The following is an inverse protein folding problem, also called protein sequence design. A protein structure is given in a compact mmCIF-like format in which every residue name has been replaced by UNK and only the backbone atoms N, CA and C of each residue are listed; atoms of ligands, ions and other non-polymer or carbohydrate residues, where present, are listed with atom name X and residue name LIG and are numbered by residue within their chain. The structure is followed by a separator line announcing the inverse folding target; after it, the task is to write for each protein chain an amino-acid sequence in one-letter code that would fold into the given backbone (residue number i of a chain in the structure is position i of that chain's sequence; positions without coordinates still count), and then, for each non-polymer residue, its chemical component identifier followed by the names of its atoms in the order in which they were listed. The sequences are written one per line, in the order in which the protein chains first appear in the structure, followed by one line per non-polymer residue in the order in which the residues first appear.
data_IF_757535776072
#
_entry.id   IF_757535776072
#
_cell.length_a   1.000
_cell.length_b   1.000
_cell.length_c   1.000
_cell.angle_alpha   90.00
_cell.angle_beta   90.00
_cell.angle_gamma   90.00
#
_symmetry.space_group_name_H-M   'P 1'
#
loop_
_entity.id
_entity.type
_entity.pdbx_description
1 polymer ?
#
# COMPACT_ATOMS: atom_id res chain seq x y z
N UNK A 1 -3.84 5.90 -69.61
CA UNK A 1 -3.29 6.62 -71.07
C UNK A 1 -3.59 7.77 -70.62
N UNK A 2 -2.82 8.83 -71.38
CA UNK A 2 -2.65 10.15 -71.60
C UNK A 2 -3.36 11.28 -70.44
N UNK A 3 -3.13 12.25 -69.84
CA UNK A 3 -1.70 13.13 -69.81
C UNK A 3 -2.19 13.98 -70.96
N UNK A 4 -2.53 15.83 -69.79
CA UNK A 4 -1.85 16.70 -70.51
C UNK A 4 -3.28 17.90 -71.13
N UNK A 5 -3.11 18.99 -71.22
CA UNK A 5 -2.22 20.20 -71.10
C UNK A 5 -2.07 21.11 -70.24
N UNK A 6 -0.55 21.93 -69.12
CA UNK A 6 0.58 22.39 -70.16
C UNK A 6 0.28 24.29 -70.02
N UNK A 7 1.53 24.51 -69.51
CA UNK A 7 1.07 26.21 -69.56
C UNK A 7 1.07 27.17 -68.21
N UNK A 8 1.97 27.35 -67.46
CA UNK A 8 3.27 28.26 -67.29
C UNK A 8 3.37 29.75 -67.35
N UNK A 9 3.82 30.29 -66.26
CA UNK A 9 5.30 31.29 -66.04
C UNK A 9 4.44 32.58 -65.38
N UNK A 10 5.03 33.24 -64.50
CA UNK A 10 5.94 34.81 -64.20
C UNK A 10 4.69 35.35 -63.07
N UNK A 11 5.64 35.41 -62.34
CA UNK A 11 6.56 35.87 -61.13
C UNK A 11 6.22 37.73 -61.21
N UNK A 12 6.13 38.28 -60.47
CA UNK A 12 6.73 39.28 -60.00
C UNK A 12 6.52 39.67 -58.26
N UNK A 13 7.26 39.70 -57.60
CA UNK A 13 7.92 40.56 -56.60
C UNK A 13 7.08 42.70 -56.20
N UNK A 14 7.06 42.63 -55.17
CA UNK A 14 6.80 44.25 -54.73
C UNK A 14 6.75 44.24 -53.23
N UNK A 15 7.23 44.34 -52.01
CA UNK A 15 8.19 45.27 -51.58
C UNK A 15 7.25 47.08 -51.00
N UNK A 16 6.80 47.26 -50.12
CA UNK A 16 7.70 48.06 -48.97
C UNK A 16 6.21 49.03 -49.27
N UNK A 17 5.38 49.50 -48.37
CA UNK A 17 5.32 50.50 -47.81
C UNK A 17 4.43 51.14 -47.05
N UNK A 18 4.65 51.05 -45.20
CA UNK A 18 3.82 52.20 -44.42
C UNK A 18 4.37 51.76 -43.40
N UNK A 19 5.85 52.89 -43.11
CA UNK A 19 5.87 53.41 -42.09
C UNK A 19 5.18 54.16 -41.36
N UNK A 20 5.64 54.57 -39.85
CA UNK A 20 5.61 56.16 -39.16
C UNK A 20 4.17 55.66 -38.23
N UNK A 21 4.34 55.71 -37.52
CA UNK A 21 3.62 56.57 -36.15
C UNK A 21 3.34 55.68 -34.58
N UNK A 22 4.11 54.92 -34.06
CA UNK A 22 4.02 54.72 -32.14
C UNK A 22 5.21 55.18 -31.68
N UNK A 23 6.02 55.86 -31.83
CA UNK A 23 7.11 55.85 -30.58
C UNK A 23 6.94 56.91 -29.66
N UNK A 24 6.38 56.96 -28.75
CA UNK A 24 6.58 57.80 -27.75
C UNK A 24 5.69 57.75 -26.10
N UNK A 25 5.41 56.36 -25.80
CA UNK A 25 5.14 55.73 -24.55
C UNK A 25 6.22 54.99 -23.75
N UNK A 26 6.92 55.99 -23.65
CA UNK A 26 7.34 56.08 -22.21
C UNK A 26 8.28 54.88 -21.83
N UNK A 27 9.59 54.17 -21.79
CA UNK A 27 10.44 53.83 -21.48
C UNK A 27 10.81 54.23 -19.79
N UNK A 28 9.81 53.60 -18.70
CA UNK A 28 10.14 54.24 -17.62
C UNK A 28 10.02 53.14 -16.34
N UNK A 29 10.18 51.94 -17.04
CA UNK A 29 9.26 50.38 -16.14
C UNK A 29 10.63 49.40 -16.56
N UNK A 30 11.56 49.51 -16.98
CA UNK A 30 12.99 48.69 -17.22
C UNK A 30 14.04 48.88 -15.74
N UNK A 31 13.81 48.86 -14.72
CA UNK A 31 14.68 49.06 -13.24
C UNK A 31 13.45 47.81 -12.64
N UNK A 32 13.85 47.40 -11.74
CA UNK A 32 13.37 46.77 -11.65
C UNK A 32 12.30 45.16 -12.08
N UNK A 33 13.30 44.08 -12.65
CA UNK A 33 12.55 42.99 -12.53
C UNK A 33 13.46 41.51 -11.75
N UNK A 34 13.09 41.55 -10.60
CA UNK A 34 13.43 40.20 -9.84
C UNK A 34 15.22 39.45 -10.18
N UNK A 35 15.52 39.17 -9.05
CA UNK A 35 16.39 38.25 -8.41
C UNK A 35 15.49 37.08 -8.01
N UNK A 36 14.67 36.81 -8.60
CA UNK A 36 13.91 35.07 -8.26
C UNK A 36 14.80 34.32 -8.04
N UNK A 37 15.24 34.49 -6.53
CA UNK A 37 15.33 33.05 -6.05
C UNK A 37 15.63 31.53 -6.63
N UNK A 38 17.20 31.67 -6.58
CA UNK A 38 17.86 30.36 -6.98
C UNK A 38 17.55 29.73 -5.46
N UNK A 39 16.18 28.59 -5.24
CA UNK A 39 16.00 27.93 -4.18
C UNK A 39 16.42 26.49 -4.84
N UNK A 40 17.80 26.38 -3.58
CA UNK A 40 18.00 24.29 -4.05
C UNK A 40 16.55 23.59 -3.46
N UNK A 41 16.21 23.35 -4.73
CA UNK A 41 14.52 22.02 -4.33
C UNK A 41 15.79 20.86 -3.99
N UNK A 42 15.50 20.77 -2.42
CA UNK A 42 16.08 19.78 -1.64
C UNK A 42 14.69 18.95 -2.46
N UNK A 43 15.49 17.48 -2.96
CA UNK A 43 14.75 16.86 -3.28
C UNK A 43 14.24 15.34 -2.34
N UNK A 44 13.27 16.03 -1.22
CA UNK A 44 12.18 15.50 -0.15
C UNK A 44 11.81 13.72 -1.38
N UNK A 45 12.60 13.16 -1.46
CA UNK A 45 12.36 11.63 -1.38
C UNK A 45 11.35 11.47 -0.19
N UNK A 46 10.03 11.67 -0.55
CA UNK A 46 9.33 10.89 0.56
C UNK A 46 9.17 9.21 0.19
N UNK A 47 9.74 8.79 1.45
CA UNK A 47 9.98 7.17 1.45
C UNK A 47 8.23 6.59 1.94
N UNK A 48 7.36 6.40 0.43
CA UNK A 48 5.69 6.42 0.69
C UNK A 48 5.60 5.23 1.41
N UNK A 49 5.76 5.09 2.43
CA UNK A 49 5.13 3.55 3.87
C UNK A 49 3.84 2.94 2.90
N UNK A 50 3.60 1.89 3.71
CA UNK A 50 2.08 1.45 3.11
C UNK A 50 1.61 0.18 4.07
N UNK A 51 0.59 0.55 4.32
CA UNK A 51 0.20 -0.66 4.89
C UNK A 51 -0.78 -1.76 4.57
N UNK A 52 -0.21 -2.74 4.85
CA UNK A 52 -1.04 -4.49 3.99
C UNK A 52 -2.53 -4.57 4.96
N UNK A 53 -3.52 -4.68 4.43
CA UNK A 53 -4.34 -5.04 5.05
C UNK A 53 -5.15 -6.28 4.28
N UNK A 54 -5.91 -7.51 5.06
CA UNK A 54 -6.34 -7.98 3.82
C UNK A 54 -7.21 -9.30 4.94
N UNK A 55 -7.72 -10.20 4.99
CA UNK A 55 -8.09 -11.30 5.80
C UNK A 55 -8.11 -12.90 4.76
N UNK A 56 -7.84 -13.75 5.36
CA UNK A 56 -7.68 -15.31 4.39
C UNK A 56 -9.00 -15.79 4.60
N UNK A 57 -9.73 -16.27 3.86
CA UNK A 57 -10.98 -17.39 3.83
C UNK A 57 -10.71 -18.12 3.36
N UNK A 58 -11.17 -19.00 3.93
CA UNK A 58 -11.82 -20.53 3.20
C UNK A 58 -12.54 -20.36 2.27
N UNK A 59 -12.47 -21.30 1.16
CA UNK A 59 -13.60 -21.57 0.01
C UNK A 59 -14.39 -22.70 0.57
N UNK A 60 -15.63 -23.24 -0.12
CA UNK A 60 -16.04 -24.27 -0.10
C UNK A 60 -16.90 -24.11 0.95
N UNK A 61 -17.45 -25.52 2.08
CA UNK A 61 -17.82 -25.62 3.29
C UNK A 61 -16.66 -26.08 4.05
N UNK A 62 -17.08 -24.67 4.89
CA UNK A 62 -16.67 -24.91 6.07
C UNK A 62 -16.89 -26.16 7.44
N UNK A 63 -16.09 -26.69 7.67
CA UNK A 63 -15.82 -28.29 8.36
C UNK A 63 -16.62 -27.83 9.65
N UNK A 64 -17.32 -28.56 10.68
CA UNK A 64 -17.69 -28.46 11.74
C UNK A 64 -16.28 -28.63 12.79
N UNK A 65 -16.08 -27.67 14.05
CA UNK A 65 -15.07 -28.12 14.77
C UNK A 65 -15.21 -29.18 15.61
N UNK A 66 -14.20 -29.74 15.38
CA UNK A 66 -13.40 -31.12 16.19
C UNK A 66 -13.24 -31.30 17.49
N UNK A 67 -14.01 -32.07 18.03
CA UNK A 67 -14.11 -32.06 19.85
C UNK A 67 -12.64 -32.80 20.12
N UNK A 68 -12.23 -32.28 20.47
CA UNK A 68 -10.72 -33.27 21.39
C UNK A 68 -10.98 -33.90 22.34
N UNK A 69 -11.67 -33.19 23.47
CA UNK A 69 -12.37 -34.44 24.78
C UNK A 69 -13.52 -33.14 25.41
N UNK A 70 -14.85 -33.90 25.83
CA UNK A 70 -16.08 -33.20 26.01
C UNK A 70 -15.39 -32.74 27.74
N UNK A 71 -16.20 -31.83 28.25
CA UNK A 71 -16.04 -31.15 29.62
C UNK A 71 -16.42 -32.59 30.35
N UNK A 72 -15.90 -33.11 31.52
CA UNK A 72 -16.02 -34.61 32.40
C UNK A 72 -15.33 -35.60 31.58
N UNK A 73 -14.79 -35.43 30.75
CA UNK A 73 -14.57 -36.31 29.90
C UNK A 73 -13.52 -37.06 31.05
N UNK A 74 -13.54 -38.59 31.20
CA UNK A 74 -12.29 -39.94 31.49
C UNK A 74 -11.13 -39.83 31.22
N UNK A 75 -10.08 -38.58 31.00
CA UNK A 75 -8.68 -38.90 30.82
C UNK A 75 -7.74 -38.52 31.90
N UNK A 76 -6.43 -38.32 31.88
CA UNK A 76 -5.59 -38.61 32.98
C UNK A 76 -5.50 -37.56 34.11
N UNK A 77 -6.03 -36.22 33.38
CA UNK A 77 -6.09 -35.00 34.45
C UNK A 77 -6.86 -34.11 34.18
N UNK A 78 -8.26 -34.61 34.56
CA UNK A 78 -9.71 -34.34 34.18
C UNK A 78 -10.10 -33.31 34.60
N UNK A 79 -9.25 -33.06 36.37
CA UNK A 79 -9.42 -31.85 37.03
C UNK A 79 -9.23 -30.44 36.45
N UNK A 80 -8.21 -30.84 35.30
CA UNK A 80 -7.85 -29.35 34.65
C UNK A 80 -7.94 -29.50 32.93
N UNK A 81 -7.92 -30.73 32.37
CA UNK A 81 -7.99 -30.60 30.94
C UNK A 81 -9.35 -30.64 31.07
N UNK A 82 -10.59 -31.10 31.58
CA UNK A 82 -11.46 -31.82 31.31
C UNK A 82 -12.72 -31.00 31.78
N UNK A 83 -12.21 -29.58 32.48
CA UNK A 83 -13.29 -28.93 32.83
C UNK A 83 -14.40 -28.25 32.26
N UNK A 84 -13.90 -27.98 30.60
CA UNK A 84 -15.08 -27.67 29.69
C UNK A 84 -14.41 -28.13 28.08
N UNK A 85 -15.27 -28.43 27.46
CA UNK A 85 -15.20 -29.08 25.90
C UNK A 85 -13.88 -28.46 25.80
N UNK A 86 -13.09 -28.79 25.01
CA UNK A 86 -11.63 -29.10 24.41
C UNK A 86 -12.28 -29.10 23.01
N UNK A 87 -11.97 -28.34 21.74
CA UNK A 87 -11.85 -28.72 20.63
C UNK A 87 -10.23 -28.57 20.04
N UNK A 88 -10.05 -29.00 19.15
CA UNK A 88 -9.01 -29.32 18.02
C UNK A 88 -8.62 -27.70 17.64
N UNK A 89 -7.92 -27.36 17.65
CA UNK A 89 -7.66 -26.08 17.29
C UNK A 89 -5.67 -25.74 16.05
N UNK A 90 -6.30 -27.30 15.20
CA UNK A 90 -5.24 -27.51 14.15
C UNK A 90 -5.53 -26.32 13.26
N UNK A 91 -7.31 -26.09 12.89
CA UNK A 91 -8.27 -25.67 11.89
C UNK A 91 -8.95 -24.57 12.33
N UNK A 92 -8.56 -23.66 12.50
CA UNK A 92 -9.96 -22.49 13.58
C UNK A 92 -10.37 -21.40 12.40
N UNK A 93 -12.04 -22.10 11.60
CA UNK A 93 -12.33 -21.07 10.37
C UNK A 93 -13.58 -20.58 11.50
N UNK A 94 -13.76 -19.09 11.03
CA UNK A 94 -15.02 -18.38 11.54
C UNK A 94 -16.10 -19.25 10.82
N UNK A 95 -17.27 -19.67 11.06
CA UNK A 95 -18.27 -20.07 10.43
C UNK A 95 -19.30 -19.00 9.50
N UNK A 96 -19.26 -18.13 10.10
CA UNK A 96 -19.48 -16.67 9.77
C UNK A 96 -19.36 -15.61 8.41
N UNK A 97 -18.01 -15.85 8.62
CA UNK A 97 -17.37 -15.11 7.23
C UNK A 97 -16.09 -16.10 7.06
N UNK A 98 -15.82 -16.69 7.18
CA UNK A 98 -14.93 -17.86 6.30
C UNK A 98 -13.89 -17.35 7.05
N UNK A 99 -13.80 -16.48 7.82
CA UNK A 99 -12.46 -16.39 7.89
C UNK A 99 -11.07 -17.66 8.99
N UNK A 100 -10.08 -17.49 8.31
CA UNK A 100 -9.10 -18.62 9.07
C UNK A 100 -8.11 -18.11 10.25
N UNK A 101 -8.29 -18.32 11.50
CA UNK A 101 -7.74 -17.77 12.08
C UNK A 101 -6.21 -18.06 12.31
N UNK A 102 -5.13 -17.36 13.10
CA UNK A 102 -3.69 -18.06 13.40
C UNK A 102 -2.88 -18.15 12.52
N UNK A 103 -3.35 -16.97 11.30
CA UNK A 103 -2.25 -16.51 10.09
C UNK A 103 -1.41 -15.70 10.18
N UNK A 104 -0.04 -16.18 10.07
CA UNK A 104 0.78 -15.64 9.94
C UNK A 104 1.50 -15.26 8.39
N UNK A 105 1.67 -13.52 8.91
CA UNK A 105 1.93 -13.09 6.90
C UNK A 105 3.40 -12.65 7.81
N UNK A 106 4.76 -12.93 6.96
CA UNK A 106 5.86 -12.59 7.31
C UNK A 106 6.61 -12.06 5.59
N UNK A 107 7.50 -11.34 5.64
CA UNK A 107 8.41 -11.10 4.26
C UNK A 107 9.66 -12.25 4.16
N UNK A 108 9.96 -13.00 3.64
CA UNK A 108 10.53 -14.15 3.18
C UNK A 108 11.88 -13.63 3.63
N UNK A 109 12.19 -12.14 3.28
CA UNK A 109 13.24 -11.50 3.04
C UNK A 109 13.18 -9.75 4.16
N UNK A 110 14.11 -9.71 4.46
CA UNK A 110 13.95 -8.65 5.43
C UNK A 110 14.54 -6.80 4.21
N UNK A 111 13.61 -6.42 4.49
CA UNK A 111 13.46 -5.45 3.63
C UNK A 111 15.09 -5.01 3.55
N UNK A 112 15.27 -3.59 2.78
CA UNK A 112 16.36 -2.75 2.68
C UNK A 112 16.36 -1.83 3.47
N UNK A 113 15.07 -1.10 3.86
CA UNK A 113 14.92 -0.33 4.94
C UNK A 113 13.77 -0.32 5.60
N UNK A 114 13.83 0.19 6.90
CA UNK A 114 12.85 -0.25 8.06
C UNK A 114 12.60 0.94 8.31
N UNK A 115 11.06 1.08 7.93
CA UNK A 115 10.09 2.07 8.92
C UNK A 115 10.47 3.11 9.75
N UNK A 116 10.91 3.67 10.06
CA UNK A 116 11.49 4.86 12.03
C UNK A 116 11.06 4.07 13.10
N UNK A 117 9.32 4.22 12.74
CA UNK A 117 8.48 3.95 14.05
C UNK A 117 9.05 2.36 14.35
N UNK A 118 9.36 1.43 13.32
CA UNK A 118 9.40 0.15 13.79
C UNK A 118 10.53 -0.38 14.92
N UNK A 119 11.43 0.48 14.57
CA UNK A 119 13.29 0.55 15.12
C UNK A 119 13.33 0.05 16.29
N UNK A 120 12.12 0.59 17.26
CA UNK A 120 12.16 0.65 18.15
C UNK A 120 10.72 0.55 18.66
N UNK A 121 10.70 -1.29 18.67
CA UNK A 121 9.10 -1.69 18.75
C UNK A 121 9.21 -1.78 20.48
N UNK A 122 8.55 -1.35 21.31
CA UNK A 122 8.71 -1.57 22.82
C UNK A 122 8.21 -3.03 23.36
N UNK A 123 9.22 -3.94 23.99
CA UNK A 123 8.70 -5.73 23.68
C UNK A 123 7.50 -5.28 24.91
N UNK A 124 6.56 -6.39 23.90
CA UNK A 124 5.13 -6.31 24.53
C UNK A 124 5.90 -7.26 25.59
N UNK A 125 5.30 -7.46 26.86
CA UNK A 125 5.10 -8.07 28.25
C UNK A 125 3.69 -9.29 27.30
N UNK A 126 4.28 -10.36 27.10
CA UNK A 126 3.49 -11.45 27.09
C UNK A 126 3.44 -12.62 27.88
N UNK A 127 2.23 -12.55 27.71
CA UNK A 127 1.41 -13.61 29.62
C UNK A 127 1.60 -15.13 28.63
N UNK A 128 2.61 -15.87 29.43
CA UNK A 128 3.07 -17.44 28.80
C UNK A 128 2.10 -18.42 29.69
N UNK A 129 0.48 -18.85 29.48
CA UNK A 129 0.38 -19.86 30.91
C UNK A 129 -0.28 -21.09 29.55
N UNK A 130 -0.80 -21.88 30.68
CA UNK A 130 -1.45 -23.33 29.99
C UNK A 130 -2.68 -23.21 30.69
N UNK A 131 -3.46 -23.24 30.24
CA UNK A 131 -5.48 -23.32 30.82
C UNK A 131 -6.13 -24.09 30.07
N UNK A 132 -6.86 -24.87 30.67
CA UNK A 132 -7.74 -26.35 30.56
C UNK A 132 -6.57 -27.02 29.22
N UNK A 133 -5.27 -27.17 29.49
CA UNK A 133 -4.54 -27.90 28.78
C UNK A 133 -4.22 -27.14 27.15
N UNK A 134 -4.64 -26.17 27.20
CA UNK A 134 -4.58 -25.36 25.77
C UNK A 134 -3.27 -23.89 26.54
N UNK A 135 -2.19 -23.84 25.07
CA UNK A 135 -1.33 -22.42 25.94
C UNK A 135 -1.81 -21.65 25.24
N UNK A 136 -1.52 -20.52 26.28
CA UNK A 136 -2.19 -18.89 25.57
C UNK A 136 -0.15 -17.98 25.69
N UNK A 137 -0.15 -17.47 24.77
CA UNK A 137 -0.62 -17.41 23.35
C UNK A 137 -0.50 -19.01 22.71
N UNK A 138 -1.59 -19.15 22.09
CA UNK A 138 -1.51 -20.35 20.84
C UNK A 138 -1.13 -19.72 19.16
N UNK A 139 -0.44 -20.27 18.37
CA UNK A 139 -0.12 -19.99 17.10
C UNK A 139 -1.89 -19.58 16.09
#
# INVERSE_FOLDING_TARGET
MHAGPVLQQRARTAEVTHQVNREEKSMKKILLSAILSAIPFASVTADDWGTVTGQVIVTGNVPAAELLHKQGADIKDKEVCAVADTYKDDIVINASNKGLANVFVYLSKAPKTIHPDLKTADPATVVFDQKNCVFTPHA
#
